data_IF_123100887212
#
_entry.id   IF_123100887212
#
_cell.length_a   1.000
_cell.length_b   1.000
_cell.length_c   1.000
_cell.angle_alpha   90.00
_cell.angle_beta   90.00
_cell.angle_gamma   90.00
#
_symmetry.space_group_name_H-M   'P 1'
#
loop_
_entity.id
_entity.type
_entity.pdbx_description
1 polymer ?
#
# COMPACT_ATOMS: atom_id res chain seq x y z
N UNK A 1 18.34 0.19 -27.99
CA UNK A 1 18.66 -0.71 -27.50
C UNK A 1 18.83 -2.24 -27.81
N UNK A 2 20.22 -2.40 -27.79
CA UNK A 2 20.56 -3.92 -28.97
C UNK A 2 19.66 -5.13 -28.15
N UNK A 3 19.06 -5.52 -28.89
CA UNK A 3 18.22 -6.80 -29.03
C UNK A 3 19.20 -7.76 -28.72
N UNK A 4 18.97 -8.61 -27.50
CA UNK A 4 19.44 -9.83 -27.36
C UNK A 4 19.51 -11.00 -28.33
N UNK A 5 20.08 -11.78 -28.61
CA UNK A 5 19.25 -12.80 -29.07
C UNK A 5 18.62 -13.98 -28.81
N UNK A 6 18.47 -15.02 -29.38
CA UNK A 6 17.27 -16.18 -28.48
C UNK A 6 18.31 -17.00 -27.55
N UNK A 7 19.45 -17.27 -28.41
CA UNK A 7 20.80 -17.99 -27.66
C UNK A 7 21.53 -17.68 -26.32
N UNK A 8 21.62 -15.75 -26.42
CA UNK A 8 22.26 -15.28 -25.30
C UNK A 8 20.75 -15.47 -24.05
N UNK A 9 19.62 -15.15 -24.94
CA UNK A 9 18.42 -15.52 -23.27
C UNK A 9 18.56 -17.05 -22.59
N UNK A 10 18.61 -18.08 -23.75
CA UNK A 10 18.48 -19.24 -23.11
C UNK A 10 19.72 -19.26 -22.24
N UNK A 11 21.24 -18.98 -22.47
CA UNK A 11 22.43 -18.85 -21.57
C UNK A 11 22.20 -18.46 -20.31
N UNK A 12 21.19 -17.46 -20.30
CA UNK A 12 21.37 -16.48 -19.03
C UNK A 12 19.92 -17.07 -18.59
N UNK A 13 18.99 -17.85 -18.96
CA UNK A 13 18.20 -18.77 -18.54
C UNK A 13 18.85 -19.97 -17.80
N UNK A 14 20.08 -20.93 -18.15
CA UNK A 14 20.36 -22.10 -17.91
C UNK A 14 21.57 -21.42 -16.66
N UNK A 15 21.90 -20.87 -16.71
CA UNK A 15 22.87 -20.01 -16.00
C UNK A 15 22.15 -19.60 -14.51
N UNK A 16 21.23 -18.99 -14.66
CA UNK A 16 20.27 -18.51 -13.27
C UNK A 16 19.57 -19.36 -12.64
N UNK A 17 19.24 -20.66 -13.75
CA UNK A 17 18.61 -21.93 -13.07
C UNK A 17 19.73 -23.02 -12.23
N UNK A 18 21.21 -23.07 -12.94
CA UNK A 18 22.53 -22.85 -11.78
C UNK A 18 22.44 -22.21 -10.38
N UNK A 19 21.58 -21.21 -10.45
CA UNK A 19 21.84 -20.25 -9.17
C UNK A 19 22.94 -19.50 -8.83
N UNK A 20 23.44 -18.75 -9.78
CA UNK A 20 24.55 -18.40 -10.10
C UNK A 20 23.98 -16.35 -9.92
N UNK A 21 24.41 -15.72 -9.67
CA UNK A 21 24.52 -14.51 -9.09
C UNK A 21 24.83 -13.64 -11.03
N UNK A 22 23.61 -12.63 -10.77
CA UNK A 22 23.99 -11.25 -11.69
C UNK A 22 25.43 -11.17 -12.62
N UNK A 23 25.80 -11.07 -11.37
CA UNK A 23 27.23 -10.50 -11.46
C UNK A 23 28.22 -11.58 -12.30
N UNK A 24 28.11 -12.95 -11.62
CA UNK A 24 28.69 -14.05 -12.55
C UNK A 24 28.20 -14.36 -13.86
N UNK A 25 26.70 -14.08 -13.74
CA UNK A 25 26.01 -14.39 -15.44
C UNK A 25 26.54 -13.24 -16.41
N UNK A 26 26.77 -11.79 -16.31
CA UNK A 26 27.58 -11.38 -17.02
C UNK A 26 28.95 -11.16 -17.38
N UNK A 27 29.67 -11.60 -16.75
CA UNK A 27 30.57 -12.22 -16.34
C UNK A 27 31.58 -13.09 -17.53
N UNK A 28 30.45 -14.35 -17.55
CA UNK A 28 30.28 -15.53 -18.27
C UNK A 28 29.49 -15.51 -19.90
N UNK A 29 29.08 -14.84 -19.98
CA UNK A 29 28.07 -14.14 -21.15
C UNK A 29 28.42 -12.91 -21.78
N UNK A 30 29.24 -12.30 -20.96
CA UNK A 30 29.86 -11.08 -21.62
C UNK A 30 28.74 -10.06 -21.52
N UNK A 31 27.88 -9.96 -20.91
CA UNK A 31 26.44 -8.98 -21.18
C UNK A 31 27.06 -8.51 -20.15
N UNK A 32 26.21 -6.84 -20.45
CA UNK A 32 25.73 -5.78 -19.35
C UNK A 32 25.28 -6.68 -18.34
N UNK A 33 25.63 -5.72 -16.89
CA UNK A 33 24.82 -6.60 -15.65
C UNK A 33 22.79 -6.07 -15.86
N UNK A 34 23.08 -4.76 -16.30
CA UNK A 34 21.10 -4.21 -16.30
C UNK A 34 20.59 -5.19 -17.56
N UNK A 35 21.57 -5.70 -18.75
CA UNK A 35 20.60 -6.70 -19.47
C UNK A 35 20.32 -7.75 -19.06
N UNK A 36 21.19 -8.64 -18.10
CA UNK A 36 21.10 -9.85 -17.41
C UNK A 36 20.00 -9.93 -16.40
N UNK A 37 20.27 -8.71 -15.72
CA UNK A 37 18.87 -7.80 -15.00
C UNK A 37 17.64 -7.83 -14.97
N UNK A 38 17.33 -7.39 -16.90
CA UNK A 38 15.87 -7.51 -17.04
C UNK A 38 15.67 -8.73 -17.77
N UNK A 39 16.36 -9.55 -17.90
CA UNK A 39 16.36 -10.70 -18.26
C UNK A 39 15.36 -11.60 -17.67
N UNK A 40 16.09 -11.65 -16.09
CA UNK A 40 15.58 -12.01 -15.20
C UNK A 40 14.78 -11.72 -14.11
N UNK A 41 14.28 -10.59 -14.45
CA UNK A 41 12.99 -10.05 -14.14
C UNK A 41 11.46 -10.59 -15.22
N UNK A 42 12.16 -10.27 -16.33
CA UNK A 42 11.13 -11.17 -17.02
C UNK A 42 10.75 -12.53 -16.68
N UNK A 43 11.34 -13.34 -16.13
CA UNK A 43 11.23 -14.62 -16.08
C UNK A 43 10.41 -14.96 -14.42
N UNK A 44 11.58 -14.07 -13.49
CA UNK A 44 10.89 -14.49 -12.23
C UNK A 44 9.31 -13.80 -11.95
N UNK A 45 9.21 -14.48 -11.15
CA UNK A 45 6.98 -14.12 -11.12
C UNK A 45 7.15 -13.11 -10.64
N UNK A 46 6.73 -11.87 -10.77
CA UNK A 46 6.34 -10.20 -10.63
C UNK A 46 6.64 -10.82 -9.10
N UNK A 47 7.32 -10.23 -8.34
CA UNK A 47 7.64 -10.05 -6.84
C UNK A 47 6.81 -8.85 -6.55
N UNK A 48 5.54 -8.86 -6.43
CA UNK A 48 4.90 -7.95 -5.78
C UNK A 48 5.39 -7.39 -4.91
N UNK A 49 5.85 -5.85 -5.27
CA UNK A 49 6.88 -5.22 -3.75
C UNK A 49 5.75 -5.14 -2.55
N UNK A 50 6.10 -6.15 -1.84
CA UNK A 50 5.08 -6.37 -0.71
C UNK A 50 4.72 -4.56 0.06
N UNK A 51 3.94 -4.15 -0.28
CA UNK A 51 3.67 -2.64 0.46
C UNK A 51 4.12 -2.39 2.23
N UNK A 52 3.84 -1.17 2.45
CA UNK A 52 4.48 -1.01 3.29
C UNK A 52 2.96 -1.69 4.37
N UNK A 53 3.45 -2.24 5.63
CA UNK A 53 1.64 -3.17 6.14
C UNK A 53 1.27 -1.70 6.69
N UNK A 54 -0.35 -1.93 6.62
CA UNK A 54 -1.01 -0.65 7.07
C UNK A 54 -0.94 -0.49 8.62
N UNK A 55 -0.91 0.90 8.95
CA UNK A 55 -0.85 1.06 10.23
C UNK A 55 -2.21 0.75 11.32
N UNK A 56 -3.24 0.28 10.43
CA UNK A 56 -4.46 -0.03 11.14
C UNK A 56 -4.92 -1.20 10.38
N UNK A 57 -5.21 -2.24 11.47
CA UNK A 57 -5.92 -3.82 11.19
C UNK A 57 -6.76 -3.16 10.51
N UNK A 58 -7.54 -4.71 9.95
CA UNK A 58 -9.04 -4.08 9.03
C UNK A 58 -9.83 -4.60 10.34
N UNK A 59 -9.41 -5.10 11.24
CA UNK A 59 -10.48 -5.18 12.42
C UNK A 59 -11.03 -3.82 13.48
N UNK A 60 -9.49 -2.83 13.22
CA UNK A 60 -10.06 -1.74 13.83
C UNK A 60 -10.56 -1.02 12.86
N UNK A 61 -10.38 -0.15 11.78
CA UNK A 61 -11.41 0.24 10.89
C UNK A 61 -12.65 -0.23 10.84
N UNK A 62 -12.59 -1.53 11.00
CA UNK A 62 -14.41 -1.99 10.97
C UNK A 62 -14.30 -1.00 12.25
N UNK A 63 -14.32 -1.57 13.37
CA UNK A 63 -14.53 -0.71 15.02
C UNK A 63 -14.95 0.45 14.86
N UNK A 64 -14.23 1.24 14.48
CA UNK A 64 -13.93 2.68 14.13
C UNK A 64 -15.24 2.98 13.41
N UNK A 65 -15.86 2.38 12.40
CA UNK A 65 -16.91 2.47 11.34
C UNK A 65 -18.16 2.19 12.04
N UNK A 66 -18.00 1.56 12.48
CA UNK A 66 -18.97 1.13 13.87
C UNK A 66 -19.32 2.40 14.97
N UNK A 67 -18.15 2.84 15.68
CA UNK A 67 -18.11 3.78 16.55
C UNK A 67 -19.05 4.60 15.81
N UNK A 68 -18.48 5.05 13.85
CA UNK A 68 -19.21 6.74 13.75
C UNK A 68 -21.02 6.66 13.25
N UNK A 69 -20.97 5.12 12.86
CA UNK A 69 -22.51 4.99 12.45
C UNK A 69 -23.66 4.37 13.29
N UNK A 70 -22.47 4.07 14.95
CA UNK A 70 -23.71 4.12 15.86
C UNK A 70 -23.57 5.48 16.50
N UNK A 71 -23.22 6.61 15.93
CA UNK A 71 -23.22 8.12 16.46
C UNK A 71 -22.38 8.38 17.95
N UNK A 72 -21.47 7.35 18.34
CA UNK A 72 -20.31 7.21 19.60
C UNK A 72 -19.08 8.12 19.00
N UNK A 73 -18.90 8.15 18.02
CA UNK A 73 -17.95 9.27 17.04
C UNK A 73 -18.01 10.31 16.47
N UNK A 74 -18.32 11.49 17.18
CA UNK A 74 -18.81 12.77 16.55
C UNK A 74 -17.52 13.16 15.47
N UNK A 75 -16.44 13.04 15.57
CA UNK A 75 -15.70 13.85 14.67
C UNK A 75 -14.46 12.75 14.87
N UNK A 76 -13.34 13.00 13.53
CA UNK A 76 -11.98 12.09 13.45
C UNK A 76 -11.51 12.30 14.67
N UNK A 77 -11.26 13.56 15.33
CA UNK A 77 -10.55 13.62 16.85
C UNK A 77 -10.86 12.78 17.80
N UNK A 78 -12.44 12.48 18.07
CA UNK A 78 -12.87 11.65 19.02
C UNK A 78 -12.21 9.89 18.40
N UNK A 79 -12.74 9.56 17.38
CA UNK A 79 -12.36 8.11 16.62
C UNK A 79 -10.75 8.27 17.18
N UNK A 80 -10.12 9.33 16.92
CA UNK A 80 -8.55 9.23 17.22
C UNK A 80 -8.16 8.94 18.48
N UNK A 81 -8.80 9.55 19.33
CA UNK A 81 -8.90 9.25 20.76
C UNK A 81 -8.99 7.66 21.24
N UNK A 82 -10.35 7.04 21.07
CA UNK A 82 -11.06 5.99 21.04
C UNK A 82 -10.15 5.08 20.25
N UNK A 83 -9.19 4.97 18.79
CA UNK A 83 -8.46 4.21 18.18
C UNK A 83 -6.88 3.95 19.01
N UNK A 84 -6.34 5.23 19.38
CA UNK A 84 -4.96 5.45 20.40
C UNK A 84 -5.21 4.62 22.14
N UNK A 85 -6.67 4.68 22.46
CA UNK A 85 -6.49 3.87 23.57
C UNK A 85 -6.43 2.12 23.53
N UNK A 86 -6.87 1.91 22.30
CA UNK A 86 -6.53 0.18 21.51
C UNK A 86 -5.53 -0.02 21.38
N UNK A 87 -4.84 0.62 20.47
CA UNK A 87 -3.53 0.46 19.55
C UNK A 87 -2.27 0.91 20.39
N UNK A 88 -1.20 0.18 20.61
CA UNK A 88 -0.23 0.82 20.82
C UNK A 88 0.44 1.67 20.07
N UNK A 89 0.38 1.92 18.76
CA UNK A 89 1.16 2.64 18.17
C UNK A 89 0.04 4.21 17.78
N UNK A 90 0.48 5.23 18.13
CA UNK A 90 -0.43 6.31 17.78
C UNK A 90 -0.74 6.59 16.84
N UNK A 91 -2.34 6.71 16.57
CA UNK A 91 -2.48 7.01 15.02
C UNK A 91 -2.69 8.81 15.08
N UNK A 92 -2.77 9.58 14.03
CA UNK A 92 -2.93 10.55 13.72
C UNK A 92 -4.13 10.47 13.09
N UNK A 93 -5.29 11.87 13.42
CA UNK A 93 -6.64 12.43 12.70
C UNK A 93 -6.48 12.11 11.54
N UNK A 94 -5.32 12.54 10.23
CA UNK A 94 -5.31 12.64 9.43
C UNK A 94 -5.41 10.95 8.75
N UNK A 95 -4.19 10.28 9.49
CA UNK A 95 -4.44 8.80 9.05
C UNK A 95 -5.66 7.82 9.18
N UNK A 96 -6.53 8.69 10.09
CA UNK A 96 -8.06 7.97 10.47
C UNK A 96 -8.98 8.80 9.06
N UNK A 97 -8.80 10.28 9.05
CA UNK A 97 -9.60 10.35 7.67
C UNK A 97 -9.11 9.58 6.11
N UNK A 98 -8.44 9.66 6.19
CA UNK A 98 -7.72 8.56 4.73
C UNK A 98 -8.23 7.54 4.85
N UNK A 99 -8.19 6.97 6.21
CA UNK A 99 -8.85 5.55 6.60
C UNK A 99 -9.68 5.26 6.50
N UNK A 100 -11.02 6.33 6.30
CA UNK A 100 -12.86 6.60 6.32
C UNK A 100 -12.97 6.75 4.94
N UNK A 101 -12.00 7.63 4.37
CA UNK A 101 -12.59 8.04 3.30
C UNK A 101 -12.45 7.11 1.79
N UNK A 102 -11.19 6.16 1.86
CA UNK A 102 -10.86 4.79 1.39
C UNK A 102 -11.99 4.03 1.88
N UNK A 103 -12.35 3.88 3.04
CA UNK A 103 -13.29 2.65 3.66
C UNK A 103 -15.07 3.17 3.07
N UNK A 104 -14.93 4.20 2.68
CA UNK A 104 -16.80 4.42 2.50
C UNK A 104 -16.97 4.02 0.80
N UNK A 105 -15.10 4.29 0.32
CA UNK A 105 -15.19 4.73 -1.41
C UNK A 105 -15.59 3.56 -1.82
N UNK A 106 -14.83 2.38 -0.69
CA UNK A 106 -15.17 1.14 -1.41
C UNK A 106 -16.16 0.06 -0.82
N UNK A 107 -17.04 0.33 -0.42
CA UNK A 107 -17.91 -0.63 0.34
C UNK A 107 -19.24 0.14 0.73
N UNK A 108 -19.51 1.51 0.40
CA UNK A 108 -20.56 1.88 1.72
C UNK A 108 -21.84 2.46 0.12
N UNK A 109 -23.02 2.68 0.55
CA UNK A 109 -24.41 3.44 0.02
C UNK A 109 -24.03 4.87 -0.59
N UNK A 110 -24.80 5.40 -1.27
CA UNK A 110 -24.28 6.97 -1.40
C UNK A 110 -24.76 7.77 -0.10
N UNK A 111 -25.75 7.82 0.54
CA UNK A 111 -25.77 8.00 1.79
C UNK A 111 -24.79 8.22 2.86
N UNK A 112 -24.06 6.91 2.86
CA UNK A 112 -22.91 7.43 3.67
C UNK A 112 -21.39 7.56 3.42
N UNK A 113 -21.52 8.22 1.73
CA UNK A 113 -20.77 8.82 1.06
C UNK A 113 -20.97 10.39 1.41
N UNK A 114 -22.08 10.59 1.56
CA UNK A 114 -22.47 12.08 2.11
C UNK A 114 -22.75 12.68 3.44
N UNK A 115 -22.14 11.19 4.28
CA UNK A 115 -21.83 11.89 6.17
C UNK A 115 -20.17 12.05 5.80
N UNK A 116 -19.54 11.33 4.88
CA UNK A 116 -18.13 11.60 4.69
C UNK A 116 -17.76 12.93 4.06
N UNK A 117 -18.43 13.66 3.60
CA UNK A 117 -19.03 14.81 3.27
C UNK A 117 -18.70 15.80 4.15
N UNK A 118 -20.16 15.40 4.81
CA UNK A 118 -20.35 16.34 5.91
C UNK A 118 -18.80 16.84 7.27
N UNK A 119 -18.12 15.39 7.24
CA UNK A 119 -17.40 15.28 8.55
C UNK A 119 -16.25 16.02 7.91
N UNK A 120 -16.20 15.98 6.15
CA UNK A 120 -15.09 17.25 5.97
C UNK A 120 -14.84 18.67 6.39
N UNK A 121 -16.34 19.41 5.93
CA UNK A 121 -16.80 20.10 6.35
C UNK A 121 -16.56 20.87 7.63
N UNK A 122 -17.17 20.25 8.18
CA UNK A 122 -17.03 20.85 10.16
C UNK A 122 -15.79 21.59 10.82
N UNK A 123 -14.46 21.56 9.86
CA UNK A 123 -13.66 22.39 10.45
C UNK A 123 -13.57 23.99 10.08
N UNK A 124 -13.78 24.92 9.42
CA UNK A 124 -14.27 26.08 9.10
C UNK A 124 -14.78 26.98 10.09
N UNK A 125 -15.68 26.33 11.31
CA UNK A 125 -16.12 26.81 12.38
C UNK A 125 -15.11 26.91 13.47
N UNK A 126 -13.98 26.18 13.73
CA UNK A 126 -13.21 25.81 15.13
C UNK A 126 -12.35 26.89 14.97
N UNK A 127 -11.84 27.52 13.88
CA UNK A 127 -10.56 28.54 14.24
C UNK A 127 -10.80 29.88 14.83
N UNK A 128 -12.15 30.02 15.01
CA UNK A 128 -13.18 31.11 15.51
C UNK A 128 -13.96 31.15 16.18
N UNK A 129 -13.42 30.61 17.45
CA UNK A 129 -13.64 30.81 18.92
C UNK A 129 -12.58 30.77 20.22
#
# INVERSE_FOLDING_TARGET
>A
MKSISTSQRQNIISLASLGLSTRKIASQTGLVRSTVSQVLQEIQPERLHGGHPSKLSSTNKRAIVQQILTGKAKNAVQATHFINSIVDSPVSSQTMRHTFQRSLIEGCGEEEKAFAFYWSQEEEVSLCS
#
